data_IF_674453013555
#
_entry.id   IF_674453013555
#
_cell.length_a   1.000
_cell.length_b   1.000
_cell.length_c   1.000
_cell.angle_alpha   90.00
_cell.angle_beta   90.00
_cell.angle_gamma   90.00
#
_symmetry.space_group_name_H-M   'P 1'
#
loop_
_entity.id
_entity.type
_entity.pdbx_description
1 polymer ?
#
# COMPACT_ATOMS: atom_id res chain seq x y z
N UNK A 1 52.72 -26.72 84.57
CA UNK A 1 51.57 -26.28 83.69
C UNK A 1 51.53 -25.11 83.87
N UNK A 2 51.15 -24.79 85.29
CA UNK A 2 51.21 -23.17 85.28
C UNK A 2 51.74 -21.64 84.61
N UNK A 3 53.41 -22.39 84.34
CA UNK A 3 54.13 -21.38 83.43
C UNK A 3 53.47 -21.35 82.19
N UNK A 4 53.07 -22.49 81.33
CA UNK A 4 52.72 -22.51 79.82
C UNK A 4 51.55 -21.71 79.45
N UNK A 5 50.41 -21.69 80.56
CA UNK A 5 49.42 -20.75 80.63
C UNK A 5 49.37 -19.32 80.61
N UNK A 6 50.64 -18.64 81.65
CA UNK A 6 50.89 -17.49 81.66
C UNK A 6 51.88 -17.04 80.65
N UNK A 7 52.66 -18.03 80.01
CA UNK A 7 53.30 -17.65 79.01
C UNK A 7 52.32 -17.97 77.60
N UNK A 8 51.09 -18.45 77.47
CA UNK A 8 50.07 -18.07 76.13
C UNK A 8 49.40 -17.53 76.91
N UNK A 9 49.16 -16.76 77.73
CA UNK A 9 47.97 -15.57 77.76
C UNK A 9 49.10 -14.31 77.80
N UNK A 10 49.99 -14.08 77.61
CA UNK A 10 51.14 -12.89 77.46
C UNK A 10 51.31 -13.00 75.90
N UNK A 11 51.50 -13.98 75.33
CA UNK A 11 51.21 -13.97 73.62
C UNK A 11 50.10 -13.63 73.27
N UNK A 12 49.02 -14.04 73.72
CA UNK A 12 47.52 -13.40 73.40
C UNK A 12 47.16 -12.03 73.45
N UNK A 13 47.47 -11.59 75.01
CA UNK A 13 47.08 -10.05 75.09
C UNK A 13 48.27 -9.36 74.13
N UNK A 14 49.19 -9.51 73.95
CA UNK A 14 49.86 -9.38 72.82
C UNK A 14 49.46 -8.77 71.13
N UNK A 15 48.93 -10.03 71.05
CA UNK A 15 48.63 -10.13 69.55
C UNK A 15 46.77 -9.51 69.22
N UNK A 16 45.98 -9.59 70.08
CA UNK A 16 44.84 -8.94 70.13
C UNK A 16 45.07 -7.71 69.71
N UNK A 17 45.78 -6.83 69.95
CA UNK A 17 46.16 -5.58 69.12
C UNK A 17 46.36 -5.44 68.00
N UNK A 18 47.22 -6.45 67.22
CA UNK A 18 48.10 -6.61 65.96
C UNK A 18 46.76 -6.87 65.10
N UNK A 19 45.61 -7.78 66.18
CA UNK A 19 44.65 -8.59 64.77
C UNK A 19 43.41 -7.64 64.74
N UNK A 20 43.21 -6.67 66.06
CA UNK A 20 42.27 -5.53 66.06
C UNK A 20 42.53 -4.34 64.85
N UNK A 21 44.18 -4.20 64.47
CA UNK A 21 44.68 -3.48 63.54
C UNK A 21 44.34 -3.86 62.08
N UNK A 22 45.11 -5.60 62.24
CA UNK A 22 44.77 -6.34 60.85
C UNK A 22 43.38 -6.22 60.25
N UNK A 23 42.29 -6.41 61.32
CA UNK A 23 40.85 -6.13 60.91
C UNK A 23 40.82 -4.51 60.48
N UNK A 24 40.78 -3.75 61.10
CA UNK A 24 40.76 -2.46 60.56
C UNK A 24 41.31 -2.36 59.25
N UNK A 25 42.37 -2.46 59.40
CA UNK A 25 43.31 -1.99 58.24
C UNK A 25 42.83 -3.14 56.47
N UNK A 26 42.05 -4.23 57.02
CA UNK A 26 41.49 -4.73 55.63
C UNK A 26 40.40 -4.08 55.23
N UNK A 27 39.45 -3.91 56.83
CA UNK A 27 38.35 -2.94 56.06
C UNK A 27 38.51 -1.67 55.51
N UNK A 28 39.18 -1.09 55.83
CA UNK A 28 39.94 0.16 55.58
C UNK A 28 40.66 0.10 53.88
N UNK A 29 41.37 -0.91 53.31
CA UNK A 29 41.35 -1.38 52.03
C UNK A 29 40.73 -1.79 51.45
N UNK A 30 39.89 -2.89 51.84
CA UNK A 30 38.23 -2.83 50.87
C UNK A 30 37.82 -1.99 50.79
N UNK A 31 37.26 -0.82 51.52
CA UNK A 31 36.34 0.71 51.49
C UNK A 31 37.15 1.42 50.13
N UNK A 32 38.44 1.76 50.41
CA UNK A 32 39.32 2.86 49.92
C UNK A 32 39.73 1.98 48.75
N UNK A 33 40.22 1.07 48.71
CA UNK A 33 41.43 0.47 47.33
C UNK A 33 40.56 -0.49 46.80
N UNK A 34 39.87 -1.33 47.28
CA UNK A 34 39.30 -2.45 46.52
C UNK A 34 38.02 -1.83 45.80
N UNK A 35 36.93 -1.29 46.25
CA UNK A 35 35.84 -0.62 45.67
C UNK A 35 35.96 0.42 44.54
N UNK A 36 36.59 1.30 44.45
CA UNK A 36 36.93 2.30 43.87
C UNK A 36 37.84 1.44 42.59
N UNK A 37 38.77 0.53 42.53
CA UNK A 37 39.45 -0.27 41.65
C UNK A 37 37.99 -1.45 40.65
N UNK A 38 37.32 -2.08 41.65
CA UNK A 38 35.99 -2.73 40.66
C UNK A 38 35.34 -1.97 40.24
N UNK A 39 35.21 -0.94 40.63
CA UNK A 39 34.40 0.35 40.15
C UNK A 39 35.13 1.06 38.84
N UNK A 40 35.89 1.05 38.80
CA UNK A 40 36.90 1.61 37.03
C UNK A 40 37.29 0.13 36.85
N UNK A 41 36.98 -0.78 36.58
CA UNK A 41 37.28 -2.01 36.10
C UNK A 41 36.05 -1.90 35.30
N UNK A 42 34.56 -2.15 36.22
CA UNK A 42 33.25 -2.23 35.47
C UNK A 42 32.95 -1.19 34.78
N UNK A 43 33.14 -0.31 34.92
CA UNK A 43 32.91 1.08 34.02
C UNK A 43 33.93 1.03 32.97
N UNK A 44 34.87 0.35 32.47
CA UNK A 44 36.02 0.43 31.43
C UNK A 44 34.80 -0.83 31.16
N UNK A 45 34.77 -2.15 31.07
CA UNK A 45 33.70 -2.93 30.54
C UNK A 45 32.79 -2.91 30.13
N UNK A 46 31.45 -2.05 30.78
CA UNK A 46 30.65 -1.32 30.47
C UNK A 46 30.80 -0.32 29.32
N UNK A 47 31.63 0.83 29.34
CA UNK A 47 31.87 1.28 28.04
C UNK A 47 32.43 0.92 26.93
N UNK A 48 32.88 -0.28 27.05
CA UNK A 48 33.52 -1.32 25.91
C UNK A 48 32.29 -1.77 25.40
N UNK A 49 31.56 -2.52 26.26
CA UNK A 49 30.89 -3.81 26.07
C UNK A 49 29.54 -3.22 25.72
N UNK A 50 29.21 -2.06 26.88
CA UNK A 50 27.48 -1.24 25.99
C UNK A 50 27.90 -0.76 24.71
N UNK A 51 28.85 0.19 24.23
CA UNK A 51 29.13 0.94 23.17
C UNK A 51 28.75 -0.64 21.95
N UNK A 52 29.16 -1.83 22.35
CA UNK A 52 28.98 -3.02 21.32
C UNK A 52 27.90 -3.27 21.42
N UNK A 53 27.10 -3.54 22.28
CA UNK A 53 25.59 -4.04 22.53
C UNK A 53 25.06 -3.14 21.89
N UNK A 54 25.59 -1.40 22.22
CA UNK A 54 24.42 -0.26 21.34
C UNK A 54 24.61 -0.05 20.58
N UNK A 55 25.47 -0.32 19.66
CA UNK A 55 26.29 -0.32 18.24
C UNK A 55 25.12 -1.51 17.33
N UNK A 56 25.48 -2.67 17.74
CA UNK A 56 24.52 -4.11 17.36
C UNK A 56 22.83 -3.82 18.02
N UNK A 57 22.56 -2.81 18.67
CA UNK A 57 20.74 -2.61 18.92
C UNK A 57 20.62 -1.34 17.57
N UNK A 58 21.85 -0.58 17.77
CA UNK A 58 21.64 0.54 16.90
C UNK A 58 21.71 0.40 15.27
N UNK A 59 21.99 -0.91 14.85
CA UNK A 59 22.35 -1.75 13.17
C UNK A 59 20.76 -2.45 13.27
N UNK A 60 20.27 -3.46 14.04
CA UNK A 60 19.24 -4.08 14.49
C UNK A 60 18.16 -2.94 14.02
N UNK A 61 17.86 -2.00 14.50
CA UNK A 61 16.46 -0.80 14.22
C UNK A 61 16.56 -0.40 13.40
N UNK A 62 18.07 0.16 12.85
CA UNK A 62 18.16 0.88 11.63
C UNK A 62 18.05 -0.44 10.14
N UNK A 63 18.26 -1.88 10.44
CA UNK A 63 17.91 -2.79 9.46
C UNK A 63 16.10 -3.39 9.43
N UNK A 64 15.64 -3.23 10.32
CA UNK A 64 14.23 -3.19 10.97
C UNK A 64 13.55 -1.85 10.47
N UNK A 65 14.39 -0.85 10.36
CA UNK A 65 13.56 0.58 9.29
C UNK A 65 13.09 0.36 8.58
N UNK A 66 14.92 -0.12 7.43
CA UNK A 66 14.95 -0.03 6.53
C UNK A 66 13.79 -1.46 5.58
N UNK A 67 13.77 -2.37 6.97
CA UNK A 67 12.95 -3.58 5.91
C UNK A 67 11.32 -2.91 6.10
N UNK A 68 11.08 -2.07 7.20
CA UNK A 68 9.85 -1.59 7.19
C UNK A 68 9.25 -0.81 5.93
N UNK A 69 10.41 0.30 5.81
CA UNK A 69 10.41 1.20 4.76
C UNK A 69 10.29 0.62 3.26
N UNK A 70 11.09 -0.76 2.93
CA UNK A 70 10.91 -1.69 1.84
C UNK A 70 10.04 -2.20 1.91
N UNK A 71 8.87 -3.19 2.84
CA UNK A 71 8.00 -3.39 2.53
C UNK A 71 6.18 -2.35 2.41
N UNK A 72 7.07 -1.50 3.23
CA UNK A 72 5.67 -0.07 2.70
C UNK A 72 5.40 0.17 1.20
N UNK A 73 6.91 0.62 0.70
CA UNK A 73 6.90 0.83 -0.29
C UNK A 73 6.44 -0.14 -1.30
N UNK A 74 7.23 -1.38 -1.31
CA UNK A 74 6.46 -2.44 -2.15
C UNK A 74 4.74 -2.64 -1.77
N UNK A 75 4.25 -2.25 -0.74
CA UNK A 75 2.83 -2.49 -0.92
C UNK A 75 2.05 -1.29 -1.64
N UNK A 76 3.06 0.09 -1.62
CA UNK A 76 2.42 0.85 -2.19
C UNK A 76 2.27 0.99 -3.55
N UNK A 77 3.47 0.60 -4.45
CA UNK A 77 3.69 0.10 -5.20
C UNK A 77 2.56 -0.99 -5.92
N UNK A 78 2.21 -2.01 -5.07
CA UNK A 78 1.16 -2.87 -5.62
C UNK A 78 0.07 -2.53 -5.96
N UNK A 79 -0.16 -1.36 -4.64
CA UNK A 79 -1.77 -0.81 -4.60
C UNK A 79 -1.89 0.19 -5.51
N UNK A 80 -0.59 1.01 -6.25
CA UNK A 80 -0.70 1.98 -7.56
C UNK A 80 -1.26 1.02 -8.78
N UNK A 81 -0.62 -0.28 -8.24
CA UNK A 81 -0.77 -1.10 -9.80
C UNK A 81 -2.12 -1.37 -9.75
N UNK A 82 -2.10 -2.03 -9.01
CA UNK A 82 -3.73 -2.74 -8.50
C UNK A 82 -4.92 -1.71 -8.83
N UNK A 83 -4.89 -0.62 -8.33
CA UNK A 83 -5.82 0.26 -8.63
C UNK A 83 -5.95 1.17 -10.37
N UNK A 84 -4.42 1.33 -11.07
CA UNK A 84 -4.55 1.56 -12.15
C UNK A 84 -4.93 0.39 -13.32
N UNK A 85 -4.88 -1.02 -12.72
CA UNK A 85 -5.26 -1.86 -13.17
C UNK A 85 -6.87 -1.86 -13.13
N UNK A 86 -7.55 -1.96 -12.38
CA UNK A 86 -9.08 -1.35 -12.19
C UNK A 86 -9.54 -0.47 -12.41
N UNK A 87 -8.65 0.62 -12.89
CA UNK A 87 -9.51 2.02 -13.48
C UNK A 87 -9.33 1.80 -15.23
N UNK A 88 -8.01 0.91 -15.39
CA UNK A 88 -7.82 0.36 -16.51
C UNK A 88 -9.51 -0.33 -17.46
N UNK A 89 -9.63 -1.48 -16.33
CA UNK A 89 -10.31 -2.37 -16.71
C UNK A 89 -12.19 -1.33 -17.00
N UNK A 90 -12.04 -0.47 -15.65
CA UNK A 90 -13.69 0.12 -15.52
C UNK A 90 -13.65 1.19 -16.89
N UNK A 91 -12.64 1.64 -17.17
CA UNK A 91 -12.71 2.53 -18.39
C UNK A 91 -12.58 1.60 -19.67
N UNK A 92 -12.47 0.52 -20.02
CA UNK A 92 -12.63 -0.60 -21.02
C UNK A 92 -13.72 -0.67 -20.69
N UNK A 93 -14.70 -1.42 -19.83
CA UNK A 93 -15.84 -1.72 -20.13
C UNK A 93 -16.66 -0.66 -20.29
N UNK A 94 -16.36 0.62 -19.38
CA UNK A 94 -17.46 1.87 -19.98
C UNK A 94 -17.53 2.08 -21.46
N UNK A 95 -16.31 2.28 -22.22
CA UNK A 95 -16.20 2.41 -23.75
C UNK A 95 -16.86 1.21 -24.07
N UNK A 96 -16.61 0.01 -23.98
CA UNK A 96 -17.21 -1.03 -24.72
C UNK A 96 -18.83 -0.55 -24.41
N UNK A 97 -19.25 -0.24 -23.32
CA UNK A 97 -20.67 -0.38 -22.96
C UNK A 97 -20.97 1.18 -23.70
N UNK A 98 -20.15 2.17 -24.02
CA UNK A 98 -20.92 3.29 -24.82
C UNK A 98 -20.60 2.97 -26.05
N UNK A 99 -19.87 2.47 -26.47
CA UNK A 99 -20.10 2.09 -27.79
C UNK A 99 -21.24 0.85 -28.58
N UNK A 100 -20.90 0.36 -28.06
CA UNK A 100 -22.38 -0.86 -27.86
C UNK A 100 -23.71 0.04 -28.43
N UNK A 101 -23.99 0.51 -26.88
CA UNK A 101 -25.09 2.00 -27.00
C UNK A 101 -25.04 2.70 -28.82
N UNK A 102 -24.31 3.19 -28.55
CA UNK A 102 -23.71 4.55 -29.75
C UNK A 102 -24.46 3.57 -30.80
N UNK A 103 -23.89 1.97 -31.17
CA UNK A 103 -24.34 1.18 -32.49
C UNK A 103 -25.91 1.00 -32.35
N UNK A 104 -26.28 0.44 -31.23
CA UNK A 104 -27.49 0.43 -30.79
C UNK A 104 -28.32 1.41 -31.95
N UNK A 105 -28.14 2.08 -31.27
CA UNK A 105 -28.51 3.96 -31.51
C UNK A 105 -28.96 4.12 -33.03
N UNK A 106 -27.83 3.80 -33.27
CA UNK A 106 -27.52 4.03 -34.99
C UNK A 106 -28.41 3.30 -35.96
N UNK A 107 -28.08 1.68 -35.41
CA UNK A 107 -28.96 0.59 -36.26
C UNK A 107 -30.41 0.87 -36.21
N UNK A 108 -31.21 1.30 -34.82
CA UNK A 108 -32.23 2.14 -34.57
C UNK A 108 -32.60 3.37 -35.65
N UNK A 109 -31.78 4.40 -35.68
CA UNK A 109 -32.45 5.29 -36.63
C UNK A 109 -32.23 4.58 -37.84
N UNK A 110 -30.96 3.47 -38.56
CA UNK A 110 -31.33 3.15 -39.91
C UNK A 110 -32.17 2.58 -40.14
N UNK A 111 -32.89 1.74 -38.85
CA UNK A 111 -34.30 0.66 -39.36
C UNK A 111 -35.31 2.11 -39.30
N UNK A 112 -35.28 2.98 -38.46
CA UNK A 112 -36.77 3.58 -38.35
C UNK A 112 -36.17 4.85 -39.89
N UNK A 113 -35.43 5.18 -40.27
CA UNK A 113 -35.18 5.73 -41.43
C UNK A 113 -35.49 4.81 -42.51
N UNK A 114 -35.19 3.87 -42.48
CA UNK A 114 -35.79 2.72 -43.77
C UNK A 114 -37.03 2.50 -43.84
N UNK A 115 -37.73 2.34 -42.59
CA UNK A 115 -39.45 2.13 -42.62
C UNK A 115 -40.26 3.74 -43.34
N UNK A 116 -39.80 4.84 -42.87
CA UNK A 116 -40.13 5.82 -43.07
C UNK A 116 -39.97 5.86 -44.66
N UNK A 117 -38.66 5.62 -45.48
CA UNK A 117 -38.55 5.70 -46.91
C UNK A 117 -39.21 4.53 -47.28
N UNK A 118 -39.59 3.59 -47.07
CA UNK A 118 -40.81 3.11 -47.67
C UNK A 118 -42.53 2.96 -47.48
N UNK A 119 -42.48 4.00 -46.25
CA UNK A 119 -44.03 4.83 -46.07
C UNK A 119 -44.00 5.78 -47.10
N UNK A 120 -43.20 6.59 -47.30
CA UNK A 120 -42.90 7.58 -48.58
C UNK A 120 -42.78 7.15 -49.77
N UNK A 121 -42.28 6.18 -50.22
CA UNK A 121 -42.11 5.55 -51.44
C UNK A 121 -43.71 4.78 -51.57
N UNK A 122 -44.14 4.35 -50.80
CA UNK A 122 -45.77 4.04 -50.98
C UNK A 122 -46.87 5.18 -51.16
N UNK A 123 -46.80 5.95 -50.41
CA UNK A 123 -47.57 7.02 -50.32
C UNK A 123 -47.22 7.88 -52.19
N UNK A 124 -46.14 7.80 -52.38
CA UNK A 124 -45.78 8.20 -53.90
C UNK A 124 -45.85 7.70 -54.66
N UNK A 125 -46.26 5.44 -54.56
CA UNK A 125 -46.67 5.30 -56.15
C UNK A 125 -48.07 5.19 -55.85
N UNK A 126 -48.56 5.70 -54.79
CA UNK A 126 -50.40 6.19 -54.48
C UNK A 126 -50.77 7.37 -55.75
N UNK A 127 -49.89 8.39 -55.02
CA UNK A 127 -49.95 9.45 -55.52
C UNK A 127 -49.60 9.40 -57.27
N UNK A 128 -48.34 9.30 -57.73
CA UNK A 128 -48.64 8.58 -59.20
C UNK A 128 -49.60 7.98 -59.83
N UNK A 129 -50.17 6.85 -59.20
CA UNK A 129 -51.10 6.11 -59.58
C UNK A 129 -52.65 6.85 -60.26
N UNK A 130 -52.91 7.87 -58.79
CA UNK A 130 -53.84 8.74 -59.11
C UNK A 130 -53.93 10.00 -60.23
N UNK A 131 -52.78 10.66 -60.32
CA UNK A 131 -52.14 11.58 -61.58
C UNK A 131 -52.15 10.83 -63.01
N UNK A 132 -51.56 9.35 -63.00
CA UNK A 132 -51.55 8.79 -64.00
C UNK A 132 -52.68 8.32 -64.57
N UNK A 133 -53.79 8.13 -63.68
CA UNK A 133 -55.30 8.01 -63.82
C UNK A 133 -55.91 9.26 -64.70
N UNK A 134 -55.57 10.36 -63.88
CA UNK A 134 -56.50 11.52 -64.11
C UNK A 134 -55.97 12.04 -65.50
N UNK A 135 -54.55 11.91 -66.20
CA UNK A 135 -53.74 11.85 -67.47
C UNK A 135 -54.44 10.90 -68.29
N UNK A 136 -54.45 9.74 -67.84
CA UNK A 136 -55.24 8.68 -68.52
C UNK A 136 -56.98 9.35 -69.15
N UNK A 137 -57.67 9.61 -68.51
CA UNK A 137 -58.85 10.10 -68.42
C UNK A 137 -58.93 11.73 -69.65
N UNK A 138 -58.45 12.71 -69.18
CA UNK A 138 -57.83 13.93 -69.93
C UNK A 138 -57.38 13.36 -71.57
N UNK A 139 -56.81 12.27 -71.73
CA UNK A 139 -56.06 12.04 -73.16
C UNK A 139 -57.02 11.03 -73.58
N UNK A 140 -58.39 10.41 -73.18
CA UNK A 140 -59.15 10.09 -73.12
C UNK A 140 -60.22 11.00 -74.13
N UNK A 141 -60.55 12.23 -73.15
CA UNK A 141 -61.40 13.09 -73.03
C UNK A 141 -61.09 13.68 -74.85
N UNK A 142 -59.70 14.11 -74.83
CA UNK A 142 -59.18 14.69 -76.12
C UNK A 142 -59.54 13.99 -77.31
N UNK A 143 -58.65 12.99 -77.40
CA UNK A 143 -59.15 11.68 -78.72
C UNK A 143 -60.88 11.74 -78.90
N UNK A 144 -61.48 11.62 -78.07
CA UNK A 144 -63.12 11.49 -77.98
C UNK A 144 -63.41 12.30 -78.97
N UNK A 145 -62.98 13.77 -78.57
CA UNK A 145 -63.39 15.34 -78.80
C UNK A 145 -62.81 15.57 -80.33
N UNK A 146 -61.43 14.71 -80.68
CA UNK A 146 -60.82 14.91 -82.09
C UNK A 146 -61.70 14.05 -83.05
N UNK A 147 -62.33 13.16 -82.21
CA UNK A 147 -63.15 11.97 -83.61
C UNK A 147 -64.72 13.07 -84.11
N UNK A 148 -64.76 14.15 -84.01
CA UNK A 148 -65.97 14.24 -83.55
C UNK A 148 -66.13 15.23 -84.50
N UNK A 149 -65.16 15.95 -85.31
CA UNK A 149 -64.73 16.68 -86.41
C UNK A 149 -64.65 15.55 -87.60
#
# INVERSE_FOLDING_TARGET
MEQIFHALQGIIVRALPTFFLVILLHWFLKKVLFQPLDRVIEERRQRTEGVLESCQAAMERAQERIQEYENSLRQARAEIFDQQEAERKRLAAERAALLAEARQRARERVEAAKAEIEAEAENARQALRAEAARLADAIAETVLAGRAQ
#
